data_IF_250686733146
#
_entry.id   IF_250686733146
#
_cell.length_a   1.000
_cell.length_b   1.000
_cell.length_c   1.000
_cell.angle_alpha   90.00
_cell.angle_beta   90.00
_cell.angle_gamma   90.00
#
_symmetry.space_group_name_H-M   'P 1'
#
loop_
_entity.id
_entity.type
_entity.pdbx_description
1 polymer ?
#
# COMPACT_ATOMS: atom_id res chain seq x y z
N UNK A 1 -13.94 -12.63 2.24
CA UNK A 1 -13.48 -11.32 2.24
C UNK A 1 -12.25 -10.91 2.69
N UNK A 2 -11.75 -11.56 3.93
CA UNK A 2 -10.52 -10.50 4.42
C UNK A 2 -9.29 -10.88 3.67
N UNK A 3 -9.28 -12.08 2.92
CA UNK A 3 -8.05 -12.55 1.95
C UNK A 3 -7.93 -11.48 0.72
N UNK A 4 -9.30 -11.33 0.32
CA UNK A 4 -9.45 -10.42 -0.88
C UNK A 4 -8.94 -9.01 -0.87
N UNK A 5 -9.53 -8.07 0.93
CA UNK A 5 -9.25 -6.91 1.66
C UNK A 5 -7.61 -7.26 0.95
N UNK A 6 -6.88 -8.20 1.89
CA UNK A 6 -5.12 -8.01 2.11
C UNK A 6 -4.67 -8.33 0.85
N UNK A 7 -5.00 -9.01 -0.23
CA UNK A 7 -5.19 -8.98 -1.47
C UNK A 7 -4.83 -7.55 -2.11
N UNK A 8 -6.19 -6.66 -2.08
CA UNK A 8 -6.37 -5.38 -2.60
C UNK A 8 -5.34 -4.18 -1.72
N UNK A 9 -5.26 -4.19 -0.36
CA UNK A 9 -4.07 -3.69 0.20
C UNK A 9 -2.53 -4.16 -0.10
N UNK A 10 -2.61 -4.88 -0.75
CA UNK A 10 -0.89 -5.44 -1.39
C UNK A 10 -1.00 -5.04 -2.64
N UNK A 11 -1.91 -4.99 -3.56
CA UNK A 11 -2.02 -4.16 -5.06
C UNK A 11 -1.67 -2.58 -4.34
N UNK A 12 -1.94 -2.12 -3.87
CA UNK A 12 -2.30 -0.47 -3.73
C UNK A 12 -0.79 -0.42 -3.19
N UNK A 13 -0.16 -1.46 -2.08
CA UNK A 13 1.41 -1.60 -1.73
C UNK A 13 2.45 -1.54 -2.45
N UNK A 14 1.98 -2.01 -3.90
CA UNK A 14 2.68 -2.64 -5.47
C UNK A 14 2.90 -1.00 -6.18
N UNK A 15 1.58 -0.33 -5.57
CA UNK A 15 1.03 0.88 -6.26
C UNK A 15 2.62 2.19 -5.34
N UNK A 16 2.14 2.19 -4.13
CA UNK A 16 2.42 3.57 -3.40
C UNK A 16 3.00 2.39 -2.01
N UNK A 17 4.04 2.29 -1.85
CA UNK A 17 4.70 1.62 -0.41
C UNK A 17 4.03 2.07 0.62
N UNK A 18 4.14 3.19 1.24
CA UNK A 18 3.75 3.96 2.54
C UNK A 18 1.98 4.14 2.22
N UNK A 19 1.32 4.45 1.34
CA UNK A 19 0.14 4.72 1.24
C UNK A 19 -0.77 3.22 1.87
N UNK A 20 0.19 2.24 1.54
CA UNK A 20 -0.99 0.75 1.98
C UNK A 20 -0.97 0.97 3.35
N UNK A 21 0.27 1.13 4.00
CA UNK A 21 0.35 1.06 5.64
C UNK A 21 0.05 1.80 6.32
N UNK A 22 0.20 3.28 5.89
CA UNK A 22 0.02 4.41 6.39
C UNK A 22 -2.21 3.87 6.18
N UNK A 23 -3.32 3.63 5.30
CA UNK A 23 -4.25 3.17 5.70
C UNK A 23 -4.63 2.36 6.58
N UNK A 24 -3.91 1.37 6.55
CA UNK A 24 -4.39 0.37 7.58
C UNK A 24 -3.61 1.06 8.71
N UNK A 25 -3.03 1.65 9.17
CA UNK A 25 -2.72 2.35 10.37
C UNK A 25 -3.37 3.19 10.58
N UNK A 26 -4.05 4.05 10.01
CA UNK A 26 -5.54 4.83 10.04
C UNK A 26 -7.22 3.73 10.41
N UNK A 27 -6.92 2.66 9.73
CA UNK A 27 -8.00 1.70 10.34
C UNK A 27 -7.83 1.09 11.65
N UNK A 28 -6.80 1.41 12.14
CA UNK A 28 -6.28 0.49 13.53
C UNK A 28 -6.57 1.73 14.57
N UNK A 29 -6.14 2.82 14.32
CA UNK A 29 -5.99 4.32 14.95
C UNK A 29 -7.02 4.74 15.11
N UNK A 30 -8.16 4.55 14.05
CA UNK A 30 -9.58 4.69 13.92
C UNK A 30 -11.02 3.60 14.98
N UNK A 31 -10.65 2.08 14.91
CA UNK A 31 -10.91 1.08 15.96
C UNK A 31 -11.43 0.51 14.47
N UNK A 32 -11.48 0.42 13.47
CA UNK A 32 -11.95 -0.31 12.18
C UNK A 32 -11.07 -1.77 12.58
N UNK A 33 -9.88 -1.99 12.80
CA UNK A 33 -9.10 -3.12 12.91
C UNK A 33 -8.33 -2.87 14.03
N UNK A 34 -8.67 -4.03 14.90
CA UNK A 34 -8.36 -4.46 16.50
C UNK A 34 -6.83 -4.99 16.21
N UNK A 35 -6.02 -4.39 16.22
CA UNK A 35 -4.82 -4.81 16.92
C UNK A 35 -4.04 -4.51 17.87
N UNK A 36 -5.09 -5.12 18.95
CA UNK A 36 -4.37 -4.78 20.52
C UNK A 36 -3.79 -6.44 20.73
N UNK A 37 -2.35 -5.95 21.39
CA UNK A 37 -2.11 -7.36 21.95
C UNK A 37 -1.06 -8.06 21.24
N UNK A 38 -0.83 -7.36 19.79
CA UNK A 38 -0.32 -7.84 18.63
C UNK A 38 0.66 -7.44 18.62
N UNK A 39 2.12 -7.98 17.68
CA UNK A 39 2.80 -6.59 17.60
C UNK A 39 3.21 -5.72 16.40
N UNK A 40 2.11 -5.85 16.07
CA UNK A 40 0.93 -4.89 15.12
C UNK A 40 0.27 -3.47 15.77
N UNK A 41 0.36 -4.11 17.18
CA UNK A 41 -0.18 -2.81 17.75
C UNK A 41 0.01 -1.55 17.47
N UNK A 42 1.48 -1.29 17.31
CA UNK A 42 1.73 0.01 17.26
C UNK A 42 1.34 0.65 15.83
N UNK A 43 1.03 0.30 15.56
CA UNK A 43 0.36 0.71 13.78
C UNK A 43 -0.89 1.69 14.50
N UNK A 44 -1.66 1.60 15.46
CA UNK A 44 -3.10 2.20 15.57
C UNK A 44 -2.29 3.12 17.17
N UNK A 45 -1.38 3.20 17.12
CA UNK A 45 -0.63 4.29 18.07
C UNK A 45 -0.86 5.87 17.74
N UNK A 46 -1.49 6.64 18.80
CA UNK A 46 -1.58 7.95 18.02
C UNK A 46 -1.01 8.97 17.09
N UNK A 47 0.05 8.69 17.22
CA UNK A 47 1.17 9.65 15.95
C UNK A 47 1.42 9.05 14.95
N UNK A 48 1.52 7.49 14.91
CA UNK A 48 1.47 6.51 13.89
C UNK A 48 1.35 6.65 12.43
N UNK A 49 -0.27 6.71 12.77
CA UNK A 49 -0.75 7.03 11.10
C UNK A 49 -0.71 8.68 10.35
N UNK A 50 -0.02 9.25 11.24
CA UNK A 50 0.38 10.72 11.16
C UNK A 50 1.63 10.67 10.17
N UNK A 51 2.44 10.28 10.89
CA UNK A 51 4.19 9.87 10.93
C UNK A 51 4.36 9.05 9.38
N UNK A 52 3.12 8.23 9.23
CA UNK A 52 3.24 7.10 7.94
C UNK A 52 2.54 7.80 6.89
N UNK A 53 1.10 8.83 7.04
CA UNK A 53 0.53 9.48 6.07
C UNK A 53 1.87 10.76 5.33
N UNK A 54 2.74 11.33 6.59
CA UNK A 54 3.59 11.95 6.16
C UNK A 54 5.21 11.42 5.17
N UNK A 55 4.93 10.15 5.13
CA UNK A 55 5.75 9.42 4.61
C UNK A 55 5.05 8.97 3.17
N UNK A 56 3.94 8.68 3.25
CA UNK A 56 3.89 8.33 2.31
C UNK A 56 3.21 9.75 1.30
N UNK A 57 3.21 10.97 1.36
CA UNK A 57 3.51 12.13 0.92
C UNK A 57 4.45 12.28 0.40
N UNK A 58 6.09 12.32 1.03
CA UNK A 58 7.14 12.14 0.61
C UNK A 58 7.25 11.06 -0.40
N UNK A 59 6.66 9.76 -0.52
CA UNK A 59 6.92 9.01 -1.16
C UNK A 59 6.35 9.39 -2.61
N UNK A 60 5.17 10.29 -2.91
CA UNK A 60 4.43 11.19 -3.70
C UNK A 60 5.46 11.51 -4.67
N UNK A 61 5.97 12.65 -3.35
CA UNK A 61 7.24 13.82 -3.84
C UNK A 61 8.34 13.00 -4.73
N UNK A 62 9.19 12.35 -4.30
CA UNK A 62 10.15 11.58 -4.59
C UNK A 62 10.04 10.65 -5.70
N UNK A 63 8.72 9.66 -5.89
CA UNK A 63 8.42 9.34 -7.44
C UNK A 63 8.68 9.86 -8.56
N UNK A 64 8.44 11.25 -8.44
CA UNK A 64 8.15 12.09 -9.08
C UNK A 64 9.55 12.58 -9.81
N UNK A 65 10.80 12.93 -9.04
CA UNK A 65 11.84 13.31 -9.15
C UNK A 65 12.83 11.94 -10.19
N UNK A 66 13.21 12.95 -11.37
CA UNK A 66 13.64 11.95 -12.69
C UNK A 66 15.14 10.97 -11.99
N UNK A 67 15.79 10.83 -10.36
CA UNK A 67 16.77 10.36 -9.95
C UNK A 67 16.17 9.21 -9.36
N UNK A 68 14.97 9.16 -8.99
CA UNK A 68 14.22 7.92 -8.60
C UNK A 68 14.52 6.62 -9.08
N UNK A 69 15.05 5.89 -8.03
CA UNK A 69 15.75 4.42 -9.00
C UNK A 69 13.92 4.17 -9.01
N UNK A 70 14.11 2.75 -10.49
CA UNK A 70 12.28 2.24 -10.49
C UNK A 70 12.57 1.25 -9.95
N UNK A 71 11.08 1.21 -9.25
CA UNK A 71 10.15 0.19 -8.41
C UNK A 71 10.13 -1.12 -8.86
N UNK A 72 11.15 -1.58 -9.95
CA UNK A 72 11.64 -3.16 -9.97
C UNK A 72 12.87 -3.38 -9.70
N UNK A 73 14.06 -2.33 -9.36
CA UNK A 73 15.09 -2.48 -8.22
C UNK A 73 14.68 -3.38 -6.98
N UNK A 74 15.41 -4.16 -6.94
CA UNK A 74 15.30 -5.12 -5.67
C UNK A 74 15.08 -4.74 -4.27
N UNK A 75 15.70 -3.25 -3.99
CA UNK A 75 15.44 -2.66 -2.92
C UNK A 75 13.84 -2.30 -3.14
N UNK A 76 13.57 -1.47 -3.64
CA UNK A 76 12.26 -0.95 -3.73
C UNK A 76 11.29 -1.72 -4.28
N UNK A 77 11.01 -3.48 -5.04
CA UNK A 77 10.20 -4.25 -5.20
C UNK A 77 10.61 -5.11 -3.83
N UNK A 78 11.08 -5.42 -2.75
CA UNK A 78 11.08 -6.02 -1.73
C UNK A 78 10.49 -4.84 -0.52
N UNK A 79 11.03 -3.42 -0.79
CA UNK A 79 10.01 -2.75 -0.09
C UNK A 79 8.35 -2.72 0.26
N UNK A 80 7.77 -3.06 -1.37
CA UNK A 80 6.33 -2.98 -1.42
C UNK A 80 6.21 -4.25 -1.30
N UNK A 81 6.83 -5.20 -1.02
CA UNK A 81 6.00 -6.83 -1.02
C UNK A 81 6.08 -6.83 0.55
N UNK A 82 7.16 -6.18 1.66
CA UNK A 82 7.40 -5.98 2.57
C UNK A 82 6.03 -5.71 3.32
N UNK A 83 5.81 -4.36 2.58
CA UNK A 83 4.62 -3.33 2.78
C UNK A 83 3.14 -3.77 3.01
N UNK A 84 2.95 -4.71 1.63
CA UNK A 84 2.19 -5.50 1.26
C UNK A 84 1.99 -6.35 1.97
N UNK A 85 2.90 -7.08 2.51
CA UNK A 85 2.90 -8.40 3.29
C UNK A 85 2.15 -7.89 4.95
N UNK A 86 2.59 -6.59 5.21
CA UNK A 86 2.69 -6.98 6.62
C UNK A 86 0.84 -5.96 7.18
N UNK A 87 0.71 -5.24 5.71
CA UNK A 87 -0.81 -4.29 5.41
C UNK A 87 -1.40 -5.75 5.63
N UNK A 88 -1.27 -7.14 4.50
CA UNK A 88 -2.34 -8.13 4.63
C UNK A 88 -2.54 -8.92 5.82
N UNK A 89 -1.28 -9.13 6.59
CA UNK A 89 -1.32 -9.46 8.11
C UNK A 89 -2.51 -8.77 8.91
N UNK A 90 -2.13 -7.24 8.91
CA UNK A 90 -2.79 -6.44 9.71
C UNK A 90 -4.21 -6.76 9.74
N UNK A 91 -4.52 -6.62 8.00
CA UNK A 91 -5.86 -6.99 7.92
C UNK A 91 -6.37 -8.58 8.32
N UNK A 92 -6.09 -9.56 8.07
CA UNK A 92 -6.21 -10.72 8.42
C UNK A 92 -5.76 -11.18 10.10
N UNK A 93 -5.15 -10.31 10.89
CA UNK A 93 -5.02 -10.62 12.32
C UNK A 93 -6.07 -10.87 13.31
N UNK A 94 -7.05 -10.04 12.98
CA UNK A 94 -7.82 -10.40 14.39
C UNK A 94 -8.61 -11.53 13.59
N UNK A 95 -9.26 -11.83 12.39
CA UNK A 95 -9.81 -13.36 12.51
C UNK A 95 -8.37 -14.46 12.53
N UNK A 96 -7.56 -14.27 13.50
CA UNK A 96 -6.54 -15.16 13.25
C UNK A 96 -6.09 -16.14 12.01
N UNK A 97 -6.22 -15.27 10.92
CA UNK A 97 -5.56 -16.06 9.44
C UNK A 97 -4.50 -15.25 9.33
N UNK A 98 -3.60 -14.50 9.58
CA UNK A 98 -2.50 -13.83 9.40
C UNK A 98 -1.72 -14.39 8.19
N UNK A 99 -1.37 -15.69 8.25
CA UNK A 99 -0.64 -15.94 7.21
C UNK A 99 -1.01 -16.45 5.73
N UNK A 100 -2.40 -16.46 6.06
CA UNK A 100 -3.34 -16.13 4.31
C UNK A 100 -3.03 -14.61 4.02
N UNK A 101 -3.01 -13.61 5.39
CA UNK A 101 -3.52 -12.21 4.68
C UNK A 101 -1.77 -11.88 4.61
N UNK A 102 -0.45 -12.60 5.06
CA UNK A 102 0.87 -11.85 4.42
C UNK A 102 0.88 -12.70 2.64
N UNK A 103 0.18 -13.43 2.81
CA UNK A 103 0.28 -14.67 1.17
C UNK A 103 -0.51 -13.54 0.31
N UNK A 104 -1.46 -13.03 0.59
CA UNK A 104 -2.31 -12.32 -0.62
C UNK A 104 -1.65 -11.02 -0.43
N UNK A 105 -1.24 -10.36 0.85
CA UNK A 105 -0.92 -9.00 0.83
C UNK A 105 0.41 -9.06 -0.23
N UNK A 106 1.50 -10.07 -0.01
CA UNK A 106 2.86 -10.12 -0.86
C UNK A 106 2.42 -10.21 -2.54
N UNK A 107 1.43 -11.40 -2.34
CA UNK A 107 1.04 -11.34 -3.84
C UNK A 107 0.64 -10.38 -4.59
N UNK A 108 -0.65 -9.45 -3.62
CA UNK A 108 -1.05 -8.23 -4.32
C UNK A 108 0.09 -7.07 -4.69
N UNK A 109 1.37 -6.87 -3.74
CA UNK A 109 1.91 -5.95 -4.11
C UNK A 109 3.06 -6.41 -5.40
N UNK A 110 3.12 -7.62 -5.29
CA UNK A 110 3.52 -7.96 -6.52
C UNK A 110 2.95 -7.74 -8.18
N UNK A 111 1.74 -7.96 -7.86
CA UNK A 111 0.92 -7.39 -8.89
C UNK A 111 0.86 -6.23 -9.23
N UNK A 112 0.46 -5.67 -8.22
CA UNK A 112 0.78 -4.09 -7.74
C UNK A 112 1.84 -3.40 -8.66
N UNK A 113 2.80 -3.52 -8.21
CA UNK A 113 4.13 -3.40 -8.96
C UNK A 113 4.44 -3.50 -10.17
N UNK A 114 4.36 -4.78 -10.85
CA UNK A 114 4.48 -5.08 -12.22
C UNK A 114 3.42 -4.21 -13.03
N UNK A 115 2.17 -4.72 -12.39
CA UNK A 115 0.74 -3.97 -13.75
C UNK A 115 1.13 -2.02 -13.41
N UNK A 116 1.09 -1.96 -11.81
CA UNK A 116 1.40 -0.83 -11.55
C UNK A 116 2.40 0.40 -12.80
N UNK A 117 3.29 -0.63 -13.00
CA UNK A 117 4.72 -0.37 -13.90
C UNK A 117 4.07 -0.44 -15.54
N UNK A 118 3.77 -0.89 -15.69
CA UNK A 118 2.95 -1.09 -17.31
C UNK A 118 1.87 -0.24 -17.25
N UNK A 119 0.89 -0.35 -16.35
CA UNK A 119 -0.41 0.74 -16.89
C UNK A 119 0.59 1.99 -16.67
N UNK A 120 0.77 2.82 -15.86
CA UNK A 120 2.19 3.82 -15.74
C UNK A 120 2.89 4.46 -17.22
N UNK A 121 3.89 3.45 -17.74
CA UNK A 121 3.94 3.34 -19.07
C UNK A 121 3.24 3.73 -20.15
N UNK A 122 2.30 2.48 -19.98
CA UNK A 122 1.21 2.95 -21.19
C UNK A 122 0.71 4.37 -21.54
N UNK A 123 -0.01 4.69 -20.08
CA UNK A 123 -0.26 5.87 -19.64
C UNK A 123 0.54 6.95 -20.05
N UNK A 124 1.62 7.01 -19.97
CA UNK A 124 2.78 8.05 -20.03
C UNK A 124 2.55 8.02 -21.34
N UNK A 125 2.73 7.10 -22.38
CA UNK A 125 3.34 6.96 -23.65
C UNK A 125 1.16 8.13 -24.42
N UNK A 126 0.57 7.05 -24.07
CA UNK A 126 -0.80 7.92 -24.39
C UNK A 126 -0.96 9.24 -23.93
N UNK A 127 -0.72 9.59 -22.78
CA UNK A 127 -0.91 11.32 -22.91
C UNK A 127 0.86 12.09 -22.79
N UNK A 128 1.77 11.67 -23.29
CA UNK A 128 2.57 12.13 -23.45
C UNK A 128 4.00 12.54 -22.97
N UNK A 129 2.96 12.55 -21.39
CA UNK A 129 3.82 12.55 -20.66
C UNK A 129 4.09 11.93 -19.25
N UNK A 130 4.65 11.30 -18.50
CA UNK A 130 4.69 10.86 -17.07
C UNK A 130 4.17 11.60 -15.68
N UNK A 131 4.14 12.75 -15.62
CA UNK A 131 3.65 13.36 -14.42
C UNK A 131 2.18 13.02 -14.21
N UNK A 132 1.04 13.35 -15.00
CA UNK A 132 -0.10 13.31 -15.30
C UNK A 132 -0.22 11.75 -14.91
N UNK A 133 0.08 10.58 -15.35
CA UNK A 133 0.23 9.50 -15.40
C UNK A 133 0.59 8.99 -14.25
N UNK A 134 1.42 9.83 -12.86
CA UNK A 134 1.82 9.55 -12.00
C UNK A 134 0.74 9.92 -11.30
N UNK A 135 0.10 10.90 -11.52
CA UNK A 135 -1.13 11.74 -10.78
C UNK A 135 -2.47 10.39 -10.19
N UNK A 136 -2.38 9.81 -11.68
CA UNK A 136 -3.37 9.46 -12.02
C UNK A 136 -3.21 7.82 -10.91
N UNK A 137 -2.22 7.28 -10.70
CA UNK A 137 -1.88 6.46 -10.29
C UNK A 137 -2.13 6.57 -8.39
N UNK A 138 -1.85 7.93 -8.44
CA UNK A 138 -1.58 8.28 -6.79
C UNK A 138 -2.93 8.40 -6.20
N UNK A 139 -3.87 8.88 -7.11
CA UNK A 139 -5.10 8.69 -7.09
C UNK A 139 -5.99 7.59 -7.07
N UNK A 140 -5.79 6.72 -7.85
CA UNK A 140 -6.25 5.02 -7.46
C UNK A 140 -5.64 4.35 -6.27
N UNK A 141 -4.28 5.28 -5.93
CA UNK A 141 -4.06 3.90 -4.65
C UNK A 141 -4.68 4.90 -3.69
N UNK A 142 -5.00 6.30 -3.85
CA UNK A 142 -5.18 6.94 -2.02
C UNK A 142 -6.78 6.53 -2.12
N UNK A 143 -7.57 6.69 -3.20
CA UNK A 143 -8.68 6.25 -3.41
C UNK A 143 -9.20 4.53 -3.39
N UNK A 144 -8.38 4.02 -3.65
CA UNK A 144 -8.36 2.10 -3.29
C UNK A 144 -7.97 2.30 -1.98
N UNK A 145 -7.35 2.51 -1.20
CA UNK A 145 -6.97 2.49 -0.08
C UNK A 145 -7.77 2.52 1.00
N UNK A 146 -8.32 4.17 1.12
CA UNK A 146 -9.80 4.39 1.62
C UNK A 146 -10.84 3.30 1.31
N UNK A 147 -11.32 2.92 0.10
CA UNK A 147 -12.02 2.02 -0.48
C UNK A 147 -12.26 0.38 0.53
N UNK A 148 -10.44 0.50 0.53
CA UNK A 148 -10.13 -1.14 1.23
C UNK A 148 -10.62 -0.76 2.98
N UNK A 149 -10.34 0.27 3.59
CA UNK A 149 -10.18 0.27 4.95
C UNK A 149 -11.99 0.55 5.05
N UNK A 150 -12.72 1.12 4.22
CA UNK A 150 -13.97 1.56 4.14
C UNK A 150 -14.62 -0.05 4.49
N UNK A 151 -14.87 -0.73 4.42
CA UNK A 151 -15.05 -2.85 4.07
C UNK A 151 -14.41 -3.32 4.91
N UNK A 152 -13.77 -2.31 6.09
CA UNK A 152 -13.33 -3.79 7.10
C UNK A 152 -14.19 -3.40 8.20
#
# INVERSE_FOLDING_TARGET
MVYVLALLIGVIAGLRTMTAIAAVSWAAYLGYLSLDGSWLAFLGYRFTPWILSALALAEFVTDQLPFTPSRKVPVQFGARILSGAISGVAIALPGGTWVGGLIAGAAGAVIGTLGGAAARSRLATALGRDLPAALVEDAIAVVGAVLVVGLL
#
